data_IF_063586124289
#
_entry.id   IF_063586124289
#
_cell.length_a   1.000
_cell.length_b   1.000
_cell.length_c   1.000
_cell.angle_alpha   90.00
_cell.angle_beta   90.00
_cell.angle_gamma   90.00
#
_symmetry.space_group_name_H-M   'P 1'
#
loop_
_entity.id
_entity.type
_entity.pdbx_description
1 polymer ?
#
# COMPACT_ATOMS: atom_id res chain seq x y z
N UNK A 1 -1.11 -4.86 4.19
CA UNK A 1 -1.92 -4.19 5.64
C UNK A 1 -2.61 -4.94 5.92
N UNK A 2 -3.16 -4.89 6.70
CA UNK A 2 -5.24 -5.65 6.85
C UNK A 2 -5.72 -4.37 6.93
N UNK A 3 -7.00 -4.71 6.46
CA UNK A 3 -8.00 -3.75 6.59
C UNK A 3 -8.99 -4.86 7.53
N UNK A 4 -9.21 -4.19 8.57
CA UNK A 4 -10.21 -4.83 9.50
C UNK A 4 -11.43 -4.96 9.06
N UNK A 5 -11.89 -4.97 9.07
CA UNK A 5 -13.57 -4.95 8.28
C UNK A 5 -13.86 -4.77 6.40
N UNK A 6 -15.31 -5.04 6.16
CA UNK A 6 -15.01 -4.59 4.79
C UNK A 6 -15.29 -3.23 4.44
N UNK A 7 -15.68 -2.76 5.48
CA UNK A 7 -15.84 -1.06 4.99
C UNK A 7 -14.52 -0.39 5.18
N UNK A 8 -13.75 -0.90 5.88
CA UNK A 8 -12.18 -0.13 5.65
C UNK A 8 -11.77 0.03 4.54
N UNK A 9 -11.11 1.37 4.32
CA UNK A 9 -10.45 1.79 2.67
C UNK A 9 -9.24 2.15 3.16
N UNK A 10 -8.27 1.37 2.35
CA UNK A 10 -6.97 1.62 2.54
C UNK A 10 -6.31 2.50 1.02
N UNK A 11 -5.13 3.09 1.41
CA UNK A 11 -4.26 3.85 0.47
C UNK A 11 -2.93 2.87 0.51
N UNK A 12 -2.21 3.16 -0.33
CA UNK A 12 -0.43 2.31 -0.26
C UNK A 12 0.00 3.87 -0.95
N UNK A 13 1.03 4.55 -0.67
CA UNK A 13 1.79 5.38 -0.93
C UNK A 13 3.05 5.29 -1.17
N UNK A 14 3.87 5.40 -1.75
CA UNK A 14 5.56 5.55 -1.72
C UNK A 14 5.55 6.74 -1.33
N UNK A 15 6.43 7.57 0.03
CA UNK A 15 6.60 8.45 0.39
C UNK A 15 5.81 9.47 0.39
N UNK A 16 5.22 10.41 -0.52
CA UNK A 16 3.69 11.10 -0.50
C UNK A 16 3.06 10.84 -1.43
N UNK A 17 3.67 10.07 -2.42
CA UNK A 17 3.02 10.04 -3.95
C UNK A 17 1.91 8.66 -3.57
N UNK A 18 0.12 8.31 -3.64
CA UNK A 18 -0.36 7.16 -4.02
C UNK A 18 -0.53 6.59 -5.21
N UNK A 19 0.20 5.27 -4.54
CA UNK A 19 0.39 4.14 -5.71
C UNK A 19 -1.00 3.62 -6.01
N UNK A 20 -1.72 3.37 -4.54
CA UNK A 20 -3.17 2.96 -5.09
C UNK A 20 -3.71 3.21 -3.36
N UNK A 21 -5.39 3.74 -3.84
CA UNK A 21 -6.16 3.92 -3.51
C UNK A 21 -7.70 2.64 -3.20
N UNK A 22 -7.95 2.16 -2.24
CA UNK A 22 -8.36 0.69 -2.60
C UNK A 22 -8.28 -0.17 -3.75
N UNK A 23 -8.80 -0.75 -4.60
CA UNK A 23 -8.77 -1.12 -5.85
C UNK A 23 -8.19 -0.43 -6.51
N UNK A 24 -8.46 1.23 -6.65
CA UNK A 24 -7.90 1.94 -7.86
C UNK A 24 -6.41 2.36 -7.77
N UNK A 25 -5.84 2.04 -8.74
CA UNK A 25 -4.00 2.11 -8.91
C UNK A 25 -3.98 3.30 -9.89
N UNK A 26 -3.35 4.03 -9.09
CA UNK A 26 -2.86 5.58 -9.25
C UNK A 26 -1.30 5.99 -9.74
N UNK A 27 -0.22 4.70 -9.67
CA UNK A 27 0.64 4.82 -9.99
C UNK A 27 0.88 4.18 -11.09
N UNK A 28 1.90 4.98 -12.00
CA UNK A 28 1.67 4.74 -13.51
C UNK A 28 2.93 3.21 -13.84
N UNK A 29 3.41 3.03 -12.57
CA UNK A 29 4.59 2.58 -12.75
C UNK A 29 3.98 0.81 -12.84
N UNK A 30 4.13 -0.19 -13.73
CA UNK A 30 3.55 -1.38 -13.81
C UNK A 30 3.92 -2.16 -13.39
N UNK A 31 4.97 -2.46 -12.32
CA UNK A 31 5.92 -3.23 -11.40
C UNK A 31 4.70 -3.36 -10.45
N UNK A 32 3.92 -2.48 -9.75
CA UNK A 32 2.95 -2.21 -8.31
C UNK A 32 1.65 -2.98 -8.86
N UNK A 33 1.68 -4.01 -8.15
CA UNK A 33 0.02 -4.27 -8.01
C UNK A 33 -0.45 -4.70 -6.41
N UNK A 34 -1.51 -4.91 -6.19
CA UNK A 34 -2.15 -5.07 -4.55
C UNK A 34 -2.41 -7.13 -4.65
N UNK A 35 -2.02 -7.09 -3.25
CA UNK A 35 -2.72 -8.75 -3.14
C UNK A 35 -4.58 -8.51 -2.64
N UNK A 36 -5.23 -8.56 -3.31
CA UNK A 36 -6.84 -8.76 -2.49
C UNK A 36 -7.20 -10.15 -2.03
N UNK A 37 -6.09 -11.19 -1.70
CA UNK A 37 -6.61 -12.71 -2.15
C UNK A 37 -7.61 -13.30 -1.10
N UNK A 38 -7.21 -12.08 0.04
CA UNK A 38 -8.82 -12.28 1.17
C UNK A 38 -9.21 -10.81 0.82
N UNK A 39 -10.15 -10.66 1.38
CA UNK A 39 -10.70 -8.93 1.46
C UNK A 39 -10.09 -7.51 2.51
N UNK A 40 -9.56 -8.75 3.36
CA UNK A 40 -8.24 -8.12 4.35
C UNK A 40 -7.49 -8.11 4.37
N UNK A 41 -6.55 -8.72 3.29
CA UNK A 41 -4.71 -8.42 2.69
C UNK A 41 -5.01 -7.14 1.94
N UNK A 42 -4.42 -6.18 2.16
CA UNK A 42 -4.44 -5.19 1.31
C UNK A 42 -2.68 -4.80 1.30
N UNK A 43 -1.98 -5.69 0.27
CA UNK A 43 -0.46 -5.85 0.80
C UNK A 43 0.15 -5.01 -0.36
N UNK A 44 0.46 -4.34 -0.80
CA UNK A 44 1.70 -3.73 -1.80
C UNK A 44 2.71 -4.82 -2.47
N UNK A 45 2.96 -5.02 -3.44
CA UNK A 45 3.55 -5.69 -4.01
C UNK A 45 4.48 -5.08 -4.94
N UNK A 46 5.66 -5.11 -5.32
CA UNK A 46 6.82 -4.79 -6.21
C UNK A 46 7.27 -5.83 -6.70
N UNK A 47 7.18 -5.80 -8.28
CA UNK A 47 8.14 -7.06 -8.91
C UNK A 47 9.25 -6.32 -9.60
N UNK A 48 10.42 -6.69 -9.83
CA UNK A 48 11.61 -6.07 -10.09
C UNK A 48 12.16 -4.79 -9.49
N UNK A 49 12.32 -5.55 -8.22
CA UNK A 49 12.89 -4.12 -7.24
C UNK A 49 14.33 -3.69 -8.10
N UNK A 50 14.22 -2.38 -7.68
CA UNK A 50 15.47 -1.59 -8.40
C UNK A 50 15.89 -0.88 -6.59
N UNK A 51 16.87 -0.30 -6.88
CA UNK A 51 18.06 0.31 -5.94
C UNK A 51 16.76 1.73 -5.88
N UNK A 52 16.47 2.22 -6.69
CA UNK A 52 15.29 3.57 -6.66
C UNK A 52 14.50 3.45 -5.98
N UNK A 53 13.57 2.17 -5.91
CA UNK A 53 12.75 1.92 -4.83
C UNK A 53 13.25 1.97 -3.23
N UNK A 54 13.84 2.06 -3.02
CA UNK A 54 14.43 2.43 -1.50
C UNK A 54 13.75 3.17 -0.71
N UNK A 55 13.48 3.24 -0.21
CA UNK A 55 12.77 4.38 0.87
C UNK A 55 11.74 3.60 2.23
N UNK A 56 10.82 4.55 2.35
CA UNK A 56 9.55 4.82 2.86
C UNK A 56 8.19 4.20 2.28
N UNK A 57 7.88 3.54 2.48
CA UNK A 57 6.11 3.16 1.90
C UNK A 57 5.50 3.49 3.17
N UNK A 58 4.12 3.57 3.00
CA UNK A 58 3.13 4.36 3.90
C UNK A 58 1.55 3.64 3.25
N UNK A 59 1.06 2.73 4.29
CA UNK A 59 -0.27 2.23 4.24
C UNK A 59 -1.45 2.97 5.22
N UNK A 60 -2.15 3.54 4.51
CA UNK A 60 -2.88 4.21 5.44
C UNK A 60 -4.50 3.27 5.29
N UNK A 61 -4.82 2.89 6.54
CA UNK A 61 -6.40 2.49 6.91
C UNK A 61 -7.32 3.19 7.10
N UNK A 62 -8.52 3.86 6.89
CA UNK A 62 -9.73 4.63 7.28
C UNK A 62 -10.45 3.51 7.97
N UNK A 63 -10.51 3.31 9.11
CA UNK A 63 -11.81 2.76 9.59
C UNK A 63 -13.01 3.58 10.08
N UNK A 64 -13.87 3.18 10.72
CA UNK A 64 -14.69 3.94 11.25
C UNK A 64 -14.73 4.32 12.36
N UNK A 65 -13.77 4.34 13.59
CA UNK A 65 -13.61 5.37 14.49
C UNK A 65 -12.06 6.18 14.29
N UNK A 66 -11.41 5.41 13.99
CA UNK A 66 -9.88 6.18 13.43
C UNK A 66 -9.02 5.63 12.73
N UNK A 67 -8.51 6.51 11.57
CA UNK A 67 -7.84 6.13 10.47
C UNK A 67 -6.34 5.51 11.22
N UNK A 68 -5.65 4.75 10.79
CA UNK A 68 -4.37 4.01 11.40
C UNK A 68 -3.23 4.49 10.00
N UNK A 69 -2.24 4.55 10.64
CA UNK A 69 -0.80 4.74 9.31
C UNK A 69 0.07 3.91 9.81
N UNK A 70 0.55 2.70 9.04
CA UNK A 70 1.47 1.71 9.24
C UNK A 70 2.73 2.37 8.12
N UNK A 71 3.86 2.73 8.47
CA UNK A 71 4.92 3.15 7.37
C UNK A 71 5.65 1.90 7.79
N UNK A 72 6.51 1.51 6.81
CA UNK A 72 7.66 0.65 6.13
C UNK A 72 8.63 1.02 5.88
N UNK A 73 10.21 0.80 6.08
CA UNK A 73 11.11 0.78 4.97
C UNK A 73 11.45 -0.30 4.05
N UNK A 74 11.50 0.01 3.07
CA UNK A 74 12.29 -1.01 1.90
C UNK A 74 13.41 -0.61 1.72
N UNK A 75 14.18 -1.75 2.15
CA UNK A 75 15.44 -1.60 1.70
C UNK A 75 16.26 -2.23 1.05
N UNK A 76 17.04 -1.95 -0.04
CA UNK A 76 17.64 -2.53 -1.11
C UNK A 76 19.00 -2.20 -1.28
N UNK A 77 19.86 -3.70 -1.67
CA UNK A 77 21.12 -3.63 -1.36
C UNK A 77 21.72 -4.07 -2.72
#
# INVERSE_FOLDING_TARGET
CYLEDGASKGAWLNRSSIIFAGGDKWSVDPRVSISTLNKRDYSLQIQNVDVTDDGPYTCSVQTQHTPRTMQVHLTVQ
#
